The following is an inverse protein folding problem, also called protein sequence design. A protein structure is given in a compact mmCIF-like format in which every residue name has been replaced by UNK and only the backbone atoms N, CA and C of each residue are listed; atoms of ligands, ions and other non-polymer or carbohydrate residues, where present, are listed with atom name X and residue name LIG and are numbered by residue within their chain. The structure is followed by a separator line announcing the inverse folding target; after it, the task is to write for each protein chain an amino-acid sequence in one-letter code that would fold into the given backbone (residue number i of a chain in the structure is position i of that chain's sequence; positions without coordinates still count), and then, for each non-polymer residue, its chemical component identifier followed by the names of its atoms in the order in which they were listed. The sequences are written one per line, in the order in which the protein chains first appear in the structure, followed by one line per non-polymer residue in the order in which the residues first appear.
data_IF_808346810951
#
_entry.id   IF_808346810951
#
_cell.length_a   1.000
_cell.length_b   1.000
_cell.length_c   1.000
_cell.angle_alpha   90.00
_cell.angle_beta   90.00
_cell.angle_gamma   90.00
#
_symmetry.space_group_name_H-M   'P 1'
#
loop_
_entity.id
_entity.type
_entity.pdbx_description
1 polymer ?
#
# COMPACT_ATOMS: atom_id res chain seq x y z
N UNK A 1 -23.41 3.14 3.05
CA UNK A 1 -23.29 2.49 4.45
C UNK A 1 -23.25 4.10 4.71
N UNK A 2 -23.64 4.17 6.19
CA UNK A 2 -23.91 5.49 7.26
C UNK A 2 -22.55 5.47 7.80
N UNK A 3 -22.15 7.03 8.28
CA UNK A 3 -21.25 7.49 8.58
C UNK A 3 -20.72 6.73 9.87
N UNK A 4 -21.90 6.23 11.06
CA UNK A 4 -22.43 5.15 11.93
C UNK A 4 -21.53 4.12 11.27
N UNK A 5 -22.23 3.15 10.32
CA UNK A 5 -22.02 1.98 10.45
C UNK A 5 -20.21 2.25 9.77
N UNK A 6 -19.87 2.79 9.33
CA UNK A 6 -18.83 2.80 8.83
C UNK A 6 -17.13 2.90 9.95
N UNK A 7 -17.95 4.16 11.10
CA UNK A 7 -17.19 3.51 11.90
C UNK A 7 -17.26 2.18 13.04
N UNK A 8 -18.49 1.62 12.93
CA UNK A 8 -18.47 0.64 13.62
C UNK A 8 -17.96 -1.14 12.91
N UNK A 9 -17.82 -0.90 12.22
CA UNK A 9 -16.83 -1.62 10.63
C UNK A 9 -15.39 -1.30 10.98
N UNK A 10 -14.88 -0.10 11.04
CA UNK A 10 -13.50 0.24 11.60
C UNK A 10 -13.35 0.04 13.01
N UNK A 11 -13.90 -0.14 13.73
CA UNK A 11 -13.72 -0.50 15.26
C UNK A 11 -13.97 -1.77 15.25
N UNK A 12 -14.70 -2.32 14.89
CA UNK A 12 -15.04 -3.85 14.82
C UNK A 12 -13.72 -4.64 14.16
N UNK A 13 -13.32 -4.16 13.31
CA UNK A 13 -12.33 -4.52 12.90
C UNK A 13 -10.68 -4.24 13.47
N UNK A 14 -10.61 -3.38 14.08
CA UNK A 14 -9.23 -2.80 14.37
C UNK A 14 -9.76 -3.41 15.76
N UNK A 15 -10.33 -3.67 16.54
CA UNK A 15 -10.54 -4.41 17.75
C UNK A 15 -10.01 -5.64 17.43
N UNK A 16 -10.86 -6.53 16.81
CA UNK A 16 -10.53 -8.42 15.97
C UNK A 16 -9.21 -8.19 15.92
N UNK A 17 -8.48 -7.28 14.99
CA UNK A 17 -7.31 -7.70 14.42
C UNK A 17 -6.14 -7.39 15.81
N UNK A 18 -6.15 -6.45 16.73
CA UNK A 18 -5.37 -6.45 18.00
C UNK A 18 -5.41 -7.58 18.94
N UNK A 19 -6.95 -8.56 18.71
CA UNK A 19 -7.05 -9.74 19.51
C UNK A 19 -6.23 -10.52 18.67
N UNK A 20 -6.28 -10.83 17.71
CA UNK A 20 -5.80 -11.50 16.60
C UNK A 20 -4.06 -11.67 16.37
N UNK A 21 -4.09 -10.38 16.28
CA UNK A 21 -2.41 -10.20 16.28
C UNK A 21 -1.62 -11.17 16.78
N UNK A 22 -1.56 -11.13 18.09
CA UNK A 22 -0.80 -12.30 19.00
C UNK A 22 -0.44 -13.70 18.69
N UNK A 23 -2.02 -14.18 18.23
CA UNK A 23 -2.25 -15.57 17.47
C UNK A 23 -1.38 -15.42 16.50
N UNK A 24 -1.60 -14.38 15.34
CA UNK A 24 -0.43 -14.59 14.31
C UNK A 24 0.60 -14.52 14.42
N UNK A 25 1.13 -13.67 14.87
CA UNK A 25 2.89 -13.83 15.82
C UNK A 25 3.63 -14.84 16.05
N UNK A 26 2.53 -15.61 16.40
CA UNK A 26 2.67 -16.89 17.58
C UNK A 26 2.89 -18.15 16.33
N UNK A 27 1.95 -17.73 15.34
CA UNK A 27 2.18 -18.57 14.02
C UNK A 27 2.81 -18.66 13.18
N UNK A 28 3.70 -17.40 13.13
CA UNK A 28 4.05 -16.75 11.85
C UNK A 28 5.69 -17.29 12.45
N UNK A 29 5.96 -17.40 13.86
CA UNK A 29 7.13 -17.66 14.27
C UNK A 29 7.62 -19.21 14.69
N UNK A 30 6.34 -20.00 14.77
CA UNK A 30 6.41 -21.01 14.30
C UNK A 30 6.34 -21.74 13.48
N UNK A 31 5.83 -21.24 12.28
CA UNK A 31 6.05 -21.89 10.81
C UNK A 31 7.49 -20.89 10.39
N UNK A 32 8.58 -20.93 11.12
CA UNK A 32 9.84 -19.97 10.70
C UNK A 32 9.79 -18.66 9.82
N UNK A 33 8.45 -18.11 9.56
CA UNK A 33 8.41 -16.95 8.87
C UNK A 33 8.85 -15.90 9.41
N UNK A 34 10.76 -15.55 9.43
CA UNK A 34 11.57 -14.47 10.39
C UNK A 34 11.85 -13.58 9.23
N UNK A 35 12.36 -12.40 9.61
CA UNK A 35 13.17 -11.66 8.22
C UNK A 35 15.01 -12.12 8.54
N UNK A 36 15.35 -12.20 7.29
CA UNK A 36 16.68 -12.32 7.12
C UNK A 36 16.96 -11.12 7.23
N UNK A 37 18.60 -10.97 7.57
CA UNK A 37 19.07 -9.29 7.57
C UNK A 37 19.80 -9.39 6.53
N UNK A 38 19.75 -8.44 5.42
CA UNK A 38 20.74 -8.28 4.30
C UNK A 38 21.86 -7.73 5.19
N UNK A 39 23.58 -7.76 4.82
CA UNK A 39 24.25 -7.75 4.74
C UNK A 39 24.90 -6.06 4.62
N UNK A 40 23.76 -5.48 3.67
CA UNK A 40 24.33 -4.28 3.12
C UNK A 40 23.55 -3.05 4.08
N UNK A 41 22.86 -3.44 4.95
CA UNK A 41 21.41 -2.32 5.67
C UNK A 41 22.63 -1.98 6.71
N UNK A 42 21.91 -0.86 6.89
CA UNK A 42 22.65 -0.34 8.41
C UNK A 42 22.69 -0.80 9.38
N UNK A 43 23.72 -0.93 10.95
CA UNK A 43 23.67 -1.91 12.22
C UNK A 43 22.71 -1.93 12.30
N UNK A 44 21.72 -0.80 12.56
CA UNK A 44 20.49 -0.83 13.39
C UNK A 44 19.68 -2.16 12.81
N UNK A 45 19.53 -2.24 11.81
CA UNK A 45 18.79 -3.52 11.62
C UNK A 45 19.30 -5.10 11.93
N UNK A 46 20.41 -5.16 12.20
CA UNK A 46 21.17 -6.48 12.73
C UNK A 46 20.57 -7.17 14.25
N UNK A 47 19.49 -5.98 14.71
CA UNK A 47 18.97 -6.47 16.43
C UNK A 47 17.65 -6.83 15.88
N UNK A 48 17.15 -6.55 14.57
CA UNK A 48 16.31 -7.28 14.18
C UNK A 48 15.40 -8.53 13.57
N UNK A 49 16.83 -9.34 13.55
CA UNK A 49 17.32 -10.38 12.84
C UNK A 49 16.10 -11.59 14.06
N UNK A 50 15.38 -12.09 12.91
CA UNK A 50 14.12 -13.48 13.80
C UNK A 50 12.97 -12.64 14.58
N UNK A 51 12.31 -12.13 13.91
CA UNK A 51 11.13 -10.96 14.07
C UNK A 51 10.36 -11.30 12.72
N UNK A 52 9.07 -12.36 13.58
CA UNK A 52 8.18 -12.88 12.34
C UNK A 52 7.93 -11.59 10.72
N UNK A 53 8.09 -12.24 9.74
CA UNK A 53 7.30 -11.33 8.59
C UNK A 53 5.97 -11.98 8.41
N UNK A 54 5.71 -11.21 7.00
CA UNK A 54 4.19 -11.47 6.48
C UNK A 54 3.04 -11.11 7.62
N UNK A 55 3.21 -10.36 8.47
CA UNK A 55 1.86 -9.53 8.90
C UNK A 55 0.92 -8.96 8.13
N UNK A 56 1.05 -9.07 6.58
CA UNK A 56 -0.16 -8.48 6.11
C UNK A 56 -1.13 -9.51 5.69
N UNK A 57 -0.94 -10.52 5.98
CA UNK A 57 -2.10 -11.71 5.90
C UNK A 57 -2.96 -11.34 6.74
N UNK A 58 -3.06 -10.21 7.83
CA UNK A 58 -4.38 -10.09 8.82
C UNK A 58 -5.32 -9.33 7.61
N UNK A 59 -4.79 -8.08 6.92
CA UNK A 59 -5.11 -7.31 5.77
C UNK A 59 -6.18 -8.29 4.97
N UNK A 60 -5.37 -9.46 4.83
CA UNK A 60 -6.61 -10.43 3.71
C UNK A 60 -7.44 -10.86 4.88
N UNK A 61 -7.93 -11.02 5.84
CA UNK A 61 -8.88 -11.33 6.63
C UNK A 61 -9.86 -9.64 6.88
N UNK A 62 -9.23 -9.02 6.68
CA UNK A 62 -10.02 -7.06 7.14
C UNK A 62 -10.92 -6.85 5.55
N UNK A 63 -10.14 -7.61 4.59
CA UNK A 63 -10.48 -7.41 2.67
C UNK A 63 -11.84 -8.67 2.73
N UNK A 64 -11.64 -9.74 3.03
CA UNK A 64 -12.66 -10.57 3.38
C UNK A 64 -13.76 -10.29 4.08
N UNK A 65 -13.61 -9.94 5.15
CA UNK A 65 -14.82 -9.42 6.34
C UNK A 65 -15.56 -8.06 5.40
N UNK A 66 -14.58 -7.03 5.21
CA UNK A 66 -15.62 -5.81 4.38
C UNK A 66 -16.62 -6.35 3.40
N UNK A 67 -15.77 -7.53 2.53
CA UNK A 67 -16.72 -7.93 1.52
C UNK A 67 -18.05 -8.40 1.66
N UNK A 68 -17.75 -9.56 3.15
CA UNK A 68 -19.15 -9.81 3.74
C UNK A 68 -19.62 -8.96 4.14
N UNK A 69 -19.22 -8.03 4.61
CA UNK A 69 -20.50 -6.90 5.44
C UNK A 69 -20.75 -5.95 3.96
N UNK A 70 -20.11 -6.32 3.17
CA UNK A 70 -20.89 -4.95 2.12
C UNK A 70 -21.78 -5.94 1.12
N UNK A 71 -21.82 -7.29 1.00
CA UNK A 71 -22.50 -8.37 0.59
C UNK A 71 -23.94 -8.32 1.21
N UNK A 72 -23.57 -8.59 2.39
CA UNK A 72 -24.65 -8.52 3.52
C UNK A 72 -25.33 -7.41 3.53
N UNK A 73 -25.34 -5.95 3.91
CA UNK A 73 -25.60 -4.77 3.57
C UNK A 73 -26.40 -4.40 2.41
N UNK A 74 -25.56 -5.21 1.07
CA UNK A 74 -26.47 -4.78 0.66
C UNK A 74 -27.19 -5.49 -0.51
N UNK A 75 -27.69 -6.64 0.24
CA UNK A 75 -29.03 -7.35 0.43
C UNK A 75 -28.60 -8.12 -0.39
N UNK A 76 -27.71 -8.79 -1.04
CA UNK A 76 -27.44 -9.52 -2.05
C UNK A 76 -27.65 -8.96 -3.61
N UNK A 77 -27.56 -7.73 -3.56
CA UNK A 77 -26.86 -6.83 -5.09
C UNK A 77 -25.54 -6.98 -5.14
N UNK A 78 -25.47 -7.78 -6.58
CA UNK A 78 -24.05 -8.52 -6.84
C UNK A 78 -22.64 -7.11 -6.90
N UNK A 79 -21.84 -7.95 -6.84
CA UNK A 79 -20.69 -7.16 -6.96
C UNK A 79 -20.58 -6.28 -8.61
N UNK A 80 -20.24 -5.03 -9.12
CA UNK A 80 -19.46 -4.61 -9.75
C UNK A 80 -18.60 -5.28 -10.38
N UNK A 81 -18.34 -5.04 -11.62
CA UNK A 81 -17.47 -5.54 -12.40
C UNK A 81 -15.86 -5.24 -11.71
N UNK A 82 -15.92 -3.38 -11.26
CA UNK A 82 -14.85 -2.32 -10.83
C UNK A 82 -14.49 -3.76 -9.32
N UNK A 83 -15.50 -4.04 -8.94
CA UNK A 83 -15.14 -4.66 -7.23
C UNK A 83 -14.47 -6.01 -7.15
N UNK A 84 -15.13 -6.84 -8.57
CA UNK A 84 -14.39 -7.70 -8.62
C UNK A 84 -12.90 -7.72 -8.88
N UNK A 85 -13.13 -6.76 -9.86
CA UNK A 85 -11.31 -6.08 -10.69
C UNK A 85 -10.56 -5.74 -9.31
N UNK A 86 -11.31 -4.94 -8.34
CA UNK A 86 -10.65 -4.43 -7.16
C UNK A 86 -9.90 -6.13 -6.17
N UNK A 87 -10.74 -6.74 -6.34
CA UNK A 87 -10.39 -7.79 -5.34
C UNK A 87 -9.49 -8.57 -5.68
N UNK A 88 -9.53 -8.72 -7.02
CA UNK A 88 -8.30 -9.76 -7.73
C UNK A 88 -7.33 -9.12 -7.80
N UNK A 89 -7.27 -7.51 -7.82
CA UNK A 89 -6.02 -6.62 -8.34
C UNK A 89 -5.63 -7.24 -6.56
N UNK A 90 -6.02 -6.93 -5.85
CA UNK A 90 -5.62 -6.96 -4.39
C UNK A 90 -4.81 -8.35 -3.76
N UNK A 91 -6.02 -9.43 -4.35
CA UNK A 91 -5.50 -10.71 -4.03
C UNK A 91 -4.19 -11.23 -5.20
N UNK A 92 -3.82 -10.94 -6.09
CA UNK A 92 -2.95 -11.40 -6.67
C UNK A 92 -1.79 -10.60 -6.38
N UNK A 93 -1.85 -9.43 -5.43
CA UNK A 93 -0.75 -8.53 -5.33
C UNK A 93 -0.51 -8.95 -3.93
N UNK A 94 -1.51 -9.42 -2.74
CA UNK A 94 -1.46 -9.89 -1.64
C UNK A 94 -0.59 -11.78 -1.70
N UNK A 95 -1.32 -12.20 -2.81
CA UNK A 95 -0.35 -13.56 -2.94
C UNK A 95 0.94 -13.40 -3.45
N UNK A 96 1.03 -12.80 -4.75
CA UNK A 96 2.76 -13.02 -4.85
C UNK A 96 3.28 -11.90 -3.96
N UNK A 97 3.08 -11.10 -3.03
CA UNK A 97 3.57 -10.19 -2.01
C UNK A 97 4.18 -11.55 -0.64
N UNK A 98 3.00 -12.80 -0.72
CA UNK A 98 3.17 -13.50 0.39
C UNK A 98 4.17 -14.70 -0.54
N UNK A 99 3.80 -15.20 -1.68
CA UNK A 99 4.85 -16.10 -2.65
C UNK A 99 6.65 -15.37 -2.31
N UNK A 100 6.99 -14.28 -1.92
CA UNK A 100 8.10 -13.47 -2.62
C UNK A 100 8.64 -13.31 -0.77
N UNK A 101 7.55 -13.33 0.18
CA UNK A 101 7.76 -13.82 1.93
C UNK A 101 8.34 -15.12 1.88
N UNK A 102 7.54 -15.92 1.40
CA UNK A 102 7.58 -17.19 1.71
C UNK A 102 8.90 -17.42 1.04
N UNK A 103 9.32 -17.70 -0.55
CA UNK A 103 10.54 -17.75 -0.78
C UNK A 103 11.66 -17.57 -0.61
N UNK A 104 11.89 -16.38 -0.10
CA UNK A 104 12.68 -15.80 1.20
C UNK A 104 13.02 -17.00 2.28
N UNK A 105 12.08 -17.09 2.97
CA UNK A 105 11.81 -17.58 4.10
C UNK A 105 12.52 -19.20 3.42
N UNK A 106 11.96 -19.82 2.85
CA UNK A 106 12.34 -21.51 2.52
C UNK A 106 13.75 -21.64 2.08
N UNK A 107 14.34 -20.70 1.24
CA UNK A 107 15.84 -20.64 0.63
C UNK A 107 16.57 -20.19 1.36
N UNK A 108 16.61 -19.33 3.07
CA UNK A 108 17.14 -18.80 3.72
C UNK A 108 17.93 -17.45 3.04
N UNK A 109 17.47 -17.23 2.48
CA UNK A 109 18.37 -15.81 1.56
C UNK A 109 17.17 -14.72 1.06
N UNK A 110 18.04 -13.61 1.03
CA UNK A 110 17.36 -12.12 0.76
C UNK A 110 16.72 -12.21 -0.65
N UNK A 111 16.74 -13.61 -1.49
CA UNK A 111 16.38 -13.66 -2.91
C UNK A 111 14.79 -14.11 -3.27
N UNK A 112 13.84 -13.51 -2.60
CA UNK A 112 12.43 -13.96 -3.04
C UNK A 112 11.90 -14.05 -4.56
N UNK A 113 11.22 -13.49 -5.24
CA UNK A 113 11.17 -13.61 -6.98
C UNK A 113 12.23 -12.21 -7.22
N UNK A 114 12.49 -12.38 -8.30
CA UNK A 114 13.78 -11.63 -9.47
C UNK A 114 12.65 -10.34 -9.57
N UNK A 115 12.93 -9.07 -9.49
CA UNK A 115 12.54 -7.67 -9.74
C UNK A 115 11.61 -8.14 -10.89
N UNK A 116 12.06 -8.42 -11.81
CA UNK A 116 11.24 -8.88 -13.20
C UNK A 116 9.96 -9.13 -13.06
N UNK A 117 9.99 -10.45 -12.25
CA UNK A 117 9.22 -11.36 -12.09
C UNK A 117 7.97 -10.51 -11.59
N UNK A 118 8.25 -9.77 -10.03
CA UNK A 118 7.16 -9.06 -9.14
C UNK A 118 6.64 -7.90 -10.63
N UNK A 119 7.36 -7.07 -11.07
CA UNK A 119 6.60 -6.09 -12.09
C UNK A 119 5.92 -6.95 -13.08
N UNK A 120 6.33 -7.91 -13.73
CA UNK A 120 5.66 -8.88 -14.49
C UNK A 120 3.98 -9.06 -13.90
N UNK A 121 3.81 -9.59 -12.80
CA UNK A 121 3.12 -10.63 -11.99
C UNK A 121 1.75 -8.77 -11.55
N UNK A 122 2.42 -7.99 -11.40
CA UNK A 122 1.64 -6.62 -11.12
C UNK A 122 1.14 -6.01 -12.30
N UNK A 123 2.26 -5.51 -13.14
CA UNK A 123 1.72 -5.24 -14.42
C UNK A 123 0.28 -6.34 -15.39
N UNK A 124 0.49 -7.75 -15.30
CA UNK A 124 -0.50 -8.87 -15.09
C UNK A 124 -1.89 -8.06 -14.57
N UNK A 125 -2.05 -8.28 -13.43
CA UNK A 125 -2.45 -7.78 -12.45
C UNK A 125 -3.51 -6.59 -12.20
N UNK A 126 -2.57 -5.61 -13.28
CA UNK A 126 -3.11 -3.98 -13.11
C UNK A 126 -3.89 -4.19 -14.77
N UNK A 127 -3.34 -4.82 -16.03
CA UNK A 127 -4.22 -4.99 -17.10
C UNK A 127 -5.89 -5.80 -16.80
N UNK A 128 -5.80 -7.14 -15.76
CA UNK A 128 -6.34 -7.69 -15.40
C UNK A 128 -7.84 -6.62 -14.68
N UNK A 129 -6.72 -5.60 -13.96
CA UNK A 129 -7.93 -4.94 -13.33
C UNK A 129 -8.57 -3.82 -14.20
N UNK A 130 -7.89 -3.45 -15.58
CA UNK A 130 -8.61 -2.50 -16.16
C UNK A 130 -9.37 -3.11 -16.94
N UNK A 131 -8.93 -4.35 -17.44
CA UNK A 131 -9.40 -5.18 -18.73
C UNK A 131 -11.46 -5.68 -17.41
N UNK A 132 -11.03 -5.97 -16.78
CA UNK A 132 -12.66 -6.81 -16.14
C UNK A 132 -13.07 -5.45 -15.51
N UNK A 133 -13.02 -4.53 -14.46
CA UNK A 133 -13.33 -2.97 -14.36
C UNK A 133 -13.79 -2.09 -15.32
N UNK A 134 -13.04 -1.77 -16.54
CA UNK A 134 -13.43 -1.02 -17.60
C UNK A 134 -12.99 -1.56 -18.87
N UNK A 135 -14.23 -2.46 -18.98
CA UNK A 135 -14.13 -3.40 -20.85
C UNK A 135 -14.11 -1.97 -21.95
N UNK A 136 -13.56 -1.55 -22.38
CA UNK A 136 -13.46 -0.54 -23.21
C UNK A 136 -12.72 0.29 -23.50
N UNK A 137 -11.97 0.28 -22.15
CA UNK A 137 -10.81 1.20 -21.79
C UNK A 137 -11.01 2.56 -22.35
N UNK A 138 -12.26 3.11 -21.58
CA UNK A 138 -13.26 4.49 -21.93
C UNK A 138 -12.95 4.61 -20.56
N UNK A 139 -11.40 4.98 -20.17
CA UNK A 139 -11.09 5.61 -18.75
C UNK A 139 -10.87 7.30 -19.72
N UNK A 140 -11.11 8.36 -18.88
CA UNK A 140 -10.36 9.47 -18.53
C UNK A 140 -10.18 10.22 -17.21
N UNK A 141 -9.12 11.21 -17.69
CA UNK A 141 -8.72 11.92 -16.57
C UNK A 141 -9.12 13.77 -16.68
N UNK A 142 -10.40 14.19 -16.09
CA UNK A 142 -10.62 15.49 -16.10
C UNK A 142 -10.37 16.51 -15.06
N UNK A 143 -10.21 17.67 -15.63
CA UNK A 143 -9.84 18.86 -14.75
C UNK A 143 -11.18 19.38 -14.84
N UNK A 144 -12.28 19.40 -14.30
CA UNK A 144 -13.34 19.85 -14.50
C UNK A 144 -13.99 19.57 -16.23
N UNK A 145 -14.20 20.66 -16.77
CA UNK A 145 -14.60 20.58 -18.07
C UNK A 145 -13.86 20.01 -19.17
N UNK A 146 -12.26 20.06 -18.63
CA UNK A 146 -11.51 19.87 -19.25
C UNK A 146 -10.80 18.57 -19.23
N UNK A 147 -10.93 17.48 -20.08
CA UNK A 147 -10.27 16.04 -20.44
C UNK A 147 -9.18 16.14 -20.73
N UNK A 148 -7.98 16.18 -19.32
CA UNK A 148 -6.52 16.30 -19.73
C UNK A 148 -5.77 14.67 -20.29
N UNK A 149 -6.70 13.55 -19.88
CA UNK A 149 -5.95 12.68 -20.76
C UNK A 149 -7.26 11.21 -20.94
N UNK A 150 -7.23 10.84 -22.56
CA UNK A 150 -8.22 9.69 -22.47
C UNK A 150 -7.61 8.63 -23.49
N UNK A 151 -9.10 7.96 -23.18
CA UNK A 151 -8.25 6.59 -24.18
C UNK A 151 -7.44 5.61 -24.21
N UNK A 152 -6.51 5.40 -25.05
CA UNK A 152 -5.88 4.23 -25.04
C UNK A 152 -4.38 4.97 -23.79
N UNK A 153 -4.01 6.48 -24.34
CA UNK A 153 -3.36 7.38 -23.41
C UNK A 153 -3.46 7.09 -21.39
N UNK A 154 -4.56 7.13 -21.20
CA UNK A 154 -5.22 7.26 -20.17
C UNK A 154 -4.59 5.47 -19.70
N UNK A 155 -5.14 4.51 -20.27
CA UNK A 155 -4.29 3.47 -20.22
C UNK A 155 -3.19 2.62 -19.85
N UNK A 156 -2.20 3.33 -20.50
CA UNK A 156 -0.65 3.43 -20.31
C UNK A 156 -0.64 4.14 -19.42
N UNK A 157 -0.72 5.16 -19.11
CA UNK A 157 0.03 5.93 -18.00
C UNK A 157 -1.19 5.36 -16.49
N UNK A 158 -2.64 5.08 -16.53
CA UNK A 158 -2.71 4.10 -15.34
C UNK A 158 -2.13 3.40 -15.09
N UNK A 159 -1.96 2.36 -15.92
CA UNK A 159 -0.87 0.95 -15.88
C UNK A 159 0.45 1.27 -15.40
N UNK A 160 0.84 2.37 -15.41
CA UNK A 160 2.20 3.06 -15.21
C UNK A 160 2.25 3.22 -13.45
N UNK A 161 0.99 4.10 -13.49
CA UNK A 161 0.93 4.59 -11.97
C UNK A 161 0.35 3.19 -11.03
N UNK A 162 -0.53 2.34 -11.76
CA UNK A 162 -0.98 1.49 -10.83
C UNK A 162 0.17 0.29 -10.32
N UNK A 163 1.01 0.35 -11.24
CA UNK A 163 2.52 -0.86 -11.10
C UNK A 163 3.37 0.42 -9.81
N UNK A 164 3.85 1.76 -10.28
CA UNK A 164 4.73 2.23 -9.55
C UNK A 164 3.96 2.67 -7.98
N UNK A 165 2.30 2.88 -7.62
CA UNK A 165 1.79 3.01 -6.28
C UNK A 165 2.01 1.90 -5.29
N UNK A 166 1.90 0.62 -6.06
CA UNK A 166 2.02 -0.48 -5.86
C UNK A 166 3.40 -1.00 -5.28
N UNK A 167 4.33 -0.26 -5.92
CA UNK A 167 5.89 -0.66 -5.60
C UNK A 167 6.39 0.59 -4.73
N UNK A 168 5.55 1.87 -4.75
CA UNK A 168 6.04 3.20 -3.94
C UNK A 168 5.28 2.52 -2.61
N UNK A 169 4.08 1.82 -2.18
CA UNK A 169 3.98 1.46 -0.65
C UNK A 169 5.02 0.41 -0.40
N UNK A 170 5.64 -0.48 -1.34
CA UNK A 170 6.59 -1.39 -0.70
C UNK A 170 7.76 -0.75 -0.23
N UNK A 171 8.15 0.07 -1.27
CA UNK A 171 9.49 0.78 -0.91
C UNK A 171 9.49 1.72 0.29
N UNK A 172 8.38 1.85 0.93
CA UNK A 172 8.67 2.93 2.07
C UNK A 172 8.45 1.69 3.08
N UNK A 173 7.95 0.37 3.12
CA UNK A 173 8.37 -0.12 4.23
C UNK A 173 9.49 -0.60 4.68
N UNK A 174 10.40 0.34 5.02
CA UNK A 174 11.80 0.14 5.53
C UNK A 174 11.99 0.21 6.49
N UNK A 175 11.02 0.63 7.44
CA UNK A 175 11.78 1.22 9.26
C UNK A 175 10.18 0.50 10.14
N UNK A 176 10.87 0.18 11.29
CA UNK A 176 9.41 -0.25 11.81
C UNK A 176 8.53 0.75 12.27
N UNK A 177 7.14 1.44 11.67
CA UNK A 177 6.18 1.87 11.66
C UNK A 177 6.14 2.57 10.57
N UNK A 178 7.16 2.40 9.77
CA UNK A 178 6.83 3.95 8.65
C UNK A 178 5.67 3.93 7.98
N UNK A 179 5.66 2.46 7.12
CA UNK A 179 4.64 2.19 5.81
C UNK A 179 2.86 2.48 6.84
N UNK A 180 2.67 1.87 7.97
CA UNK A 180 1.69 1.78 8.77
C UNK A 180 1.40 3.17 9.23
N UNK A 181 2.12 4.37 9.83
CA UNK A 181 1.87 5.12 9.81
C UNK A 181 1.51 6.45 8.73
N UNK A 182 2.72 6.14 7.50
CA UNK A 182 2.05 7.01 6.51
C UNK A 182 1.03 6.35 5.91
N UNK A 183 0.35 5.53 5.71
CA UNK A 183 -0.57 5.30 5.05
C UNK A 183 -1.80 5.28 5.83
N UNK A 184 -1.86 5.65 7.32
CA UNK A 184 -2.90 6.06 7.97
C UNK A 184 -3.88 7.28 7.75
N UNK A 185 -2.94 8.54 7.43
CA UNK A 185 -4.14 9.46 6.84
C UNK A 185 -4.74 9.10 5.55
N UNK A 186 -3.76 8.53 4.45
CA UNK A 186 -4.36 8.33 3.50
C UNK A 186 -5.62 7.33 3.55
N UNK A 187 -5.75 6.22 4.11
CA UNK A 187 -6.83 5.27 4.14
C UNK A 187 -8.12 5.83 5.03
N UNK A 188 -7.72 6.93 5.70
CA UNK A 188 -8.95 8.34 6.88
C UNK A 188 -9.20 8.65 5.54
N UNK A 189 -8.66 9.54 4.91
CA UNK A 189 -9.59 10.11 3.84
C UNK A 189 -9.93 9.28 3.05
N UNK A 190 -9.68 8.08 2.46
CA UNK A 190 -10.11 7.29 1.25
C UNK A 190 -11.28 6.67 1.56
N UNK A 191 -11.71 6.49 3.24
CA UNK A 191 -12.56 6.20 3.85
C UNK A 191 -13.79 7.06 4.10
N UNK A 192 -13.19 8.32 5.02
CA UNK A 192 -14.04 9.34 4.36
C UNK A 192 -14.98 9.76 3.36
N UNK A 193 -14.05 9.96 2.19
CA UNK A 193 -15.02 9.98 0.54
C UNK A 193 -15.63 8.83 0.14
N UNK A 194 -15.16 8.11 0.99
CA UNK A 194 -15.86 6.35 0.68
C UNK A 194 -17.35 6.39 0.54
N UNK A 195 -17.48 6.66 2.17
CA UNK A 195 -18.78 7.36 2.76
C UNK A 195 -19.24 8.52 2.20
N UNK A 196 -19.12 9.66 1.87
CA UNK A 196 -19.46 10.49 1.54
C UNK A 196 -19.80 10.65 0.03
N UNK A 197 -19.45 9.79 -1.03
CA UNK A 197 -19.58 9.21 -2.02
C UNK A 197 -19.67 7.97 -2.12
N UNK A 198 -20.38 6.82 -2.13
CA UNK A 198 -20.08 5.54 -1.98
C UNK A 198 -20.00 4.94 -3.63
N UNK A 199 -19.03 4.70 -3.72
CA UNK A 199 -18.47 3.72 -5.00
C UNK A 199 -18.57 2.08 -4.92
N UNK A 200 -18.40 1.65 -4.79
CA UNK A 200 -19.28 -0.01 -4.98
C UNK A 200 -17.93 -0.21 -3.20
N UNK A 201 -18.11 -1.55 -3.39
CA UNK A 201 -17.15 -2.18 -2.51
C UNK A 201 -15.64 -1.85 -2.70
N UNK A 202 -15.12 -1.73 -3.83
CA UNK A 202 -14.22 -0.75 -4.72
C UNK A 202 -13.64 0.29 -3.48
N UNK A 203 -14.41 0.97 -3.38
CA UNK A 203 -13.80 2.19 -2.71
C UNK A 203 -14.60 2.05 -1.35
N UNK A 204 -14.69 1.08 -0.54
CA UNK A 204 -14.84 0.75 0.70
C UNK A 204 -13.50 0.09 1.12
N UNK A 205 -12.57 -0.76 0.27
CA UNK A 205 -11.51 -0.95 0.77
C UNK A 205 -10.73 -0.61 1.21
N UNK A 206 -10.62 0.64 1.41
CA UNK A 206 -9.74 1.53 2.21
C UNK A 206 -10.20 1.62 4.10
N UNK A 207 -11.37 0.68 4.43
CA UNK A 207 -11.72 0.93 5.43
C UNK A 207 -11.08 -0.51 6.05
N UNK A 208 -10.93 -1.82 5.43
CA UNK A 208 -10.10 -2.74 5.89
C UNK A 208 -8.58 -2.37 5.80
N UNK A 209 -7.68 -1.44 4.86
CA UNK A 209 -6.36 -1.06 5.09
C UNK A 209 -6.11 -0.01 6.44
N UNK A 210 -7.29 0.85 6.64
CA UNK A 210 -7.10 1.93 7.77
C UNK A 210 -7.29 0.60 9.00
N UNK A 211 -8.48 -0.05 8.97
CA UNK A 211 -8.64 -0.84 10.39
C UNK A 211 -6.76 -1.69 10.98
N UNK A 212 -6.55 -2.40 9.65
CA UNK A 212 -5.36 -2.93 9.75
C UNK A 212 -4.09 -2.07 10.02
N UNK A 213 -3.72 -1.01 9.78
CA UNK A 213 -2.85 -0.02 9.55
C UNK A 213 -3.09 0.45 11.75
N UNK A 214 -4.05 0.45 11.46
CA UNK A 214 -4.16 0.89 13.61
C UNK A 214 -4.02 0.15 14.18
N UNK A 215 -4.20 -1.14 14.24
CA UNK A 215 -3.49 -2.52 14.71
C UNK A 215 -2.43 -2.94 14.41
N UNK A 216 -2.33 -2.89 13.16
CA UNK A 216 -0.58 -2.99 13.20
C UNK A 216 0.32 -2.39 13.52
N UNK A 217 0.19 -0.90 13.81
CA UNK A 217 1.03 -0.29 14.70
C UNK A 217 1.07 -0.25 15.98
N UNK A 218 0.42 -1.05 16.86
CA UNK A 218 0.50 -1.39 17.57
C UNK A 218 1.76 -2.42 18.08
N UNK A 219 1.74 -3.35 17.03
CA UNK A 219 3.12 -4.43 17.00
C UNK A 219 3.97 -3.76 16.20
N UNK A 220 4.02 -3.11 15.44
CA UNK A 220 5.16 -2.63 14.79
C UNK A 220 5.73 -1.70 14.77
N UNK A 221 5.34 -0.27 15.71
CA UNK A 221 6.18 0.25 16.76
C UNK A 221 7.68 0.33 16.91
N UNK A 222 8.04 0.80 17.45
CA UNK A 222 9.44 0.82 17.53
C UNK A 222 9.75 -0.68 18.15
N UNK A 223 10.93 -1.66 17.84
CA UNK A 223 11.20 -2.47 18.44
C UNK A 223 10.04 -3.66 17.53
N UNK A 224 9.67 -3.62 16.12
CA UNK A 224 8.39 -4.06 15.85
C UNK A 224 8.95 -5.66 16.30
N UNK A 225 7.28 -6.12 16.51
CA UNK A 225 7.13 -7.53 16.99
C UNK A 225 7.14 -8.71 15.61
N UNK A 226 6.74 -7.88 14.82
CA UNK A 226 6.04 -8.41 13.73
C UNK A 226 6.30 -7.16 11.91
N UNK A 227 6.88 -8.09 11.42
CA UNK A 227 6.71 -6.79 10.00
C UNK A 227 5.65 -7.31 8.64
N UNK A 228 5.53 -6.16 7.93
CA UNK A 228 4.21 -6.17 6.95
C UNK A 228 4.60 -7.43 6.25
N UNK A 229 5.68 -7.22 5.55
CA UNK A 229 6.49 -7.72 4.24
C UNK A 229 5.87 -7.43 3.11
N UNK A 230 6.55 -8.56 1.82
CA UNK A 230 5.66 -7.90 0.89
C UNK A 230 4.33 -8.20 0.63
N UNK A 231 3.60 -9.20 1.10
CA UNK A 231 2.35 -9.29 1.37
C UNK A 231 1.73 -8.56 1.85
N UNK A 232 1.90 -7.33 2.61
CA UNK A 232 1.05 -6.50 3.27
C UNK A 232 0.97 -4.90 2.64
N UNK A 233 2.53 -4.73 2.40
CA UNK A 233 3.26 -3.66 1.55
C UNK A 233 2.47 -3.48 -0.28
N UNK A 234 2.48 -4.53 -0.84
CA UNK A 234 1.86 -4.68 -2.18
C UNK A 234 0.34 -4.38 -1.80
N UNK A 235 -0.40 -5.11 -0.91
CA UNK A 235 -1.50 -5.40 -0.71
C UNK A 235 -2.38 -3.91 -0.34
N UNK A 236 -1.99 -3.33 0.88
CA UNK A 236 -1.94 -1.68 0.64
C UNK A 236 -1.69 -0.89 -0.65
N UNK A 237 -0.79 -0.76 -1.18
CA UNK A 237 -0.82 -0.17 -2.47
C UNK A 237 -1.43 -0.65 -3.23
N UNK A 238 -2.33 -1.84 -3.89
CA UNK A 238 -3.19 -2.56 -4.27
C UNK A 238 -4.76 -2.13 -4.23
N UNK A 239 -4.82 -1.72 -2.48
CA UNK A 239 -6.38 -1.42 -1.85
C UNK A 239 -6.32 0.39 -2.50
N UNK A 240 -5.06 1.14 -2.11
CA UNK A 240 -5.14 2.44 -2.75
C UNK A 240 -5.49 2.28 -4.40
N UNK A 241 -4.30 1.88 -4.87
CA UNK A 241 -4.83 1.75 -6.48
C UNK A 241 -6.47 1.90 -6.83
N UNK A 242 -7.12 0.50 -6.23
CA UNK A 242 -8.39 0.15 -6.29
C UNK A 242 -8.81 1.37 -6.07
N UNK A 243 -8.99 1.88 -4.63
CA UNK A 243 -9.61 2.74 -4.21
C UNK A 243 -10.05 4.17 -5.20
N UNK A 244 -8.63 4.39 -5.47
CA UNK A 244 -8.28 5.62 -6.76
C UNK A 244 -9.18 5.68 -7.91
N UNK A 245 -9.24 4.28 -8.92
CA UNK A 245 -9.96 4.07 -9.76
C UNK A 245 -11.44 4.48 -9.35
N UNK A 246 -11.61 3.35 -8.73
CA UNK A 246 -13.21 3.23 -8.13
C UNK A 246 -13.86 4.50 -7.83
N UNK A 247 -13.43 5.67 -6.85
CA UNK A 247 -13.70 6.45 -6.98
C UNK A 247 -13.69 7.76 -8.01
N UNK A 248 -12.90 7.57 -9.01
CA UNK A 248 -12.38 8.35 -9.95
C UNK A 248 -11.46 9.49 -9.49
N UNK A 249 -10.89 9.44 -8.32
CA UNK A 249 -9.88 10.34 -7.26
C UNK A 249 -8.76 10.32 -8.21
N UNK A 250 -7.84 9.96 -9.65
CA UNK A 250 -6.90 9.70 -9.77
C UNK A 250 -5.92 11.36 -9.67
N UNK A 251 -6.11 12.50 -9.87
CA UNK A 251 -5.56 13.36 -10.38
C UNK A 251 -5.35 13.71 -8.51
N UNK A 252 -6.48 13.78 -7.44
CA UNK A 252 -6.38 13.97 -5.99
C UNK A 252 -5.24 12.88 -5.74
N UNK A 253 -5.38 10.89 -5.84
CA UNK A 253 -4.51 10.44 -5.51
C UNK A 253 -2.88 10.66 -5.40
N UNK A 254 -2.13 11.23 -6.30
CA UNK A 254 -0.81 11.97 -7.06
C UNK A 254 -0.55 12.62 -5.55
N UNK A 255 -1.43 13.31 -5.18
CA UNK A 255 -1.27 14.31 -3.62
C UNK A 255 -1.21 13.73 -2.60
N UNK A 256 -2.87 12.74 -1.86
CA UNK A 256 -2.79 12.11 -1.21
C UNK A 256 -1.95 10.64 -0.99
N UNK A 257 -1.37 10.18 -2.50
CA UNK A 257 -0.27 9.25 -2.17
C UNK A 257 1.13 10.01 -2.33
N UNK A 258 1.22 11.32 -2.04
CA UNK A 258 2.77 11.89 -2.19
C UNK A 258 3.25 11.85 -2.00
N UNK A 259 3.76 11.26 -0.66
CA UNK A 259 4.81 11.01 0.59
C UNK A 259 5.02 9.42 -0.52
N UNK A 260 4.18 8.59 -0.62
CA UNK A 260 4.87 7.49 -1.35
C UNK A 260 5.54 7.81 -2.58
N UNK A 261 4.95 8.31 -3.25
CA UNK A 261 5.38 9.02 -4.61
C UNK A 261 7.02 9.75 -4.71
N UNK A 262 7.30 10.28 -3.47
CA UNK A 262 8.41 11.31 -3.34
C UNK A 262 9.56 9.77 -2.76
N UNK A 263 9.26 9.13 -1.73
CA UNK A 263 9.94 7.81 -2.05
C UNK A 263 10.36 6.83 -3.36
N UNK A 264 9.42 6.31 -4.03
CA UNK A 264 9.57 6.02 -5.22
C UNK A 264 10.62 6.34 -6.27
N UNK A 265 10.45 8.29 -6.40
CA UNK A 265 10.94 8.59 -6.68
C UNK A 265 13.06 9.35 -6.16
N UNK A 266 12.72 9.13 -5.36
CA UNK A 266 14.20 9.08 -4.80
C UNK A 266 14.85 8.04 -5.26
N UNK A 267 14.08 6.64 -5.45
CA UNK A 267 14.99 5.62 -5.98
C UNK A 267 14.77 5.79 -7.62
N UNK A 268 13.86 6.30 -7.85
CA UNK A 268 14.30 6.46 -9.54
C UNK A 268 15.28 7.87 -10.06
N UNK A 269 15.70 8.58 -9.53
CA UNK A 269 16.37 9.53 -9.37
C UNK A 269 17.72 8.73 -9.29
N UNK A 270 18.05 8.22 -8.17
CA UNK A 270 19.34 7.36 -7.32
C UNK A 270 19.85 6.41 -8.42
N UNK A 271 18.96 5.63 -8.72
CA UNK A 271 19.29 4.75 -10.15
C UNK A 271 19.61 5.05 -11.34
N UNK A 272 18.89 5.93 -11.48
CA UNK A 272 19.27 6.63 -12.93
C UNK A 272 20.35 7.58 -12.77
N UNK A 273 20.55 8.53 -12.35
CA UNK A 273 21.82 8.99 -12.09
C UNK A 273 22.90 7.87 -11.85
N UNK A 274 23.32 7.15 -11.11
CA UNK A 274 24.09 6.05 -10.98
C UNK A 274 24.50 5.40 -11.84
N UNK A 275 23.59 4.94 -12.37
CA UNK A 275 23.82 4.57 -13.88
C UNK A 275 24.24 5.19 -15.25
N UNK A 276 23.63 6.51 -15.35
CA UNK A 276 24.20 7.66 -16.25
C UNK A 276 25.67 7.74 -16.01
N UNK A 277 26.18 8.02 -14.67
CA UNK A 277 27.25 8.31 -14.44
C UNK A 277 28.27 7.09 -14.33
N UNK A 278 28.21 5.66 -14.93
CA UNK A 278 29.02 5.13 -14.73
C UNK A 278 29.40 4.64 -13.34
N UNK A 279 28.74 4.21 -12.22
CA UNK A 279 28.02 4.12 -11.15
C UNK A 279 29.18 4.66 -10.44
N UNK A 280 29.33 6.24 -10.66
CA UNK A 280 30.43 6.95 -9.72
C UNK A 280 29.49 8.11 -9.31
N UNK A 281 28.36 8.61 -8.96
CA UNK A 281 27.69 9.51 -8.61
C UNK A 281 26.41 9.05 -8.22
N UNK A 282 26.17 9.61 -6.42
CA UNK A 282 24.79 9.48 -6.04
C UNK A 282 24.31 10.81 -5.51
N UNK A 283 23.22 10.74 -5.77
CA UNK A 283 22.02 11.99 -5.44
C UNK A 283 21.80 12.12 -3.78
N UNK A 284 21.63 11.09 -3.49
CA UNK A 284 21.29 10.48 -1.92
C UNK A 284 22.20 9.68 -1.70
N UNK A 285 22.51 9.68 0.12
CA UNK A 285 23.41 9.06 0.69
C UNK A 285 22.70 6.93 0.66
N UNK A 286 21.48 7.46 0.59
CA UNK A 286 20.86 5.99 0.22
C UNK A 286 19.61 6.32 -0.17
N UNK A 287 18.80 5.42 -1.07
CA UNK A 287 17.49 5.59 -1.75
C UNK A 287 16.88 4.31 -0.83
N UNK A 288 15.52 4.35 -1.07
CA UNK A 288 14.51 5.13 -0.69
C UNK A 288 14.59 6.59 0.38
N UNK A 289 14.19 7.46 0.27
CA UNK A 289 14.85 8.64 0.78
C UNK A 289 14.74 8.77 2.94
N UNK A 290 14.02 8.12 2.99
CA UNK A 290 13.86 7.45 4.62
C UNK A 290 15.36 7.31 4.79
N UNK A 291 16.00 6.45 4.51
CA UNK A 291 17.52 5.83 4.22
C UNK A 291 18.25 6.83 4.62
N UNK A 292 17.79 7.88 3.44
CA UNK A 292 19.26 9.21 3.31
C UNK A 292 19.47 9.62 4.73
N UNK A 293 17.52 9.91 5.40
CA UNK A 293 18.08 10.54 6.24
C UNK A 293 18.26 9.80 7.46
N UNK A 294 18.18 8.23 7.43
CA UNK A 294 18.78 7.33 8.51
C UNK A 294 20.44 7.47 8.90
N UNK A 295 20.75 7.18 7.24
CA UNK A 295 21.98 7.61 7.10
C UNK A 295 22.91 9.03 7.25
N UNK A 296 22.33 10.12 7.13
CA UNK A 296 22.14 11.20 8.42
C UNK A 296 22.57 11.39 9.83
N UNK A 297 22.31 10.22 10.57
CA UNK A 297 22.14 10.19 11.84
C UNK A 297 20.80 10.26 12.78
N UNK A 298 19.86 10.50 11.66
CA UNK A 298 17.86 10.87 12.28
C UNK A 298 17.90 9.44 12.98
N UNK A 299 17.10 9.31 14.48
CA UNK A 299 16.62 8.34 14.84
C UNK A 299 15.14 8.04 14.65
N UNK A 300 14.78 6.33 14.11
CA UNK A 300 14.04 5.83 12.84
C UNK A 300 12.74 6.53 13.68
N UNK A 301 12.38 6.96 15.27
CA UNK A 301 11.12 7.07 15.41
C UNK A 301 10.95 8.74 15.21
N UNK A 302 12.13 9.22 14.90
CA UNK A 302 11.95 10.65 14.60
C UNK A 302 11.75 10.62 13.03
N UNK A 303 12.39 9.72 12.28
CA UNK A 303 11.85 10.05 10.98
C UNK A 303 10.37 9.68 10.53
N UNK A 304 10.09 8.51 10.99
CA UNK A 304 8.79 7.93 10.89
C UNK A 304 7.76 9.32 12.02
N UNK A 305 7.98 9.80 12.77
CA UNK A 305 7.03 10.56 13.02
C UNK A 305 6.93 12.21 12.39
N UNK A 306 8.38 12.46 11.37
CA UNK A 306 8.28 13.79 10.23
C UNK A 306 7.73 12.70 9.26
N UNK A 307 7.77 11.73 8.44
CA UNK A 307 6.93 11.45 7.70
C UNK A 307 5.68 11.01 7.64
N UNK A 308 5.17 10.39 8.78
CA UNK A 308 3.94 10.97 9.39
C UNK A 308 3.19 12.17 8.83
N UNK A 309 3.91 13.60 9.59
CA UNK A 309 3.85 14.93 9.06
C UNK A 309 3.42 15.32 8.00
N UNK A 310 4.34 14.17 6.76
CA UNK A 310 4.75 14.66 5.43
C UNK A 310 3.49 14.41 5.00
N UNK A 311 3.18 13.46 5.16
CA UNK A 311 2.01 12.74 4.81
C UNK A 311 0.76 13.03 5.26
N UNK A 312 0.60 14.10 6.25
CA UNK A 312 -0.98 14.42 6.49
C UNK A 312 -0.60 15.38 5.69
N UNK A 313 0.30 16.18 5.60
CA UNK A 313 0.27 17.43 4.56
C UNK A 313 0.37 17.13 3.17
N UNK A 314 0.59 15.80 2.47
CA UNK A 314 0.25 15.71 1.47
C UNK A 314 -1.20 15.42 1.10
N UNK A 315 -2.10 14.84 2.31
CA UNK A 315 -3.02 14.30 2.53
C UNK A 315 -4.03 15.55 2.39
N UNK A 316 -3.81 16.45 3.19
CA UNK A 316 -4.27 17.78 3.23
C UNK A 316 -4.56 18.65 1.84
N UNK A 317 -3.44 18.65 1.19
CA UNK A 317 -3.82 18.87 -0.69
C UNK A 317 -4.12 18.25 -1.94
N UNK A 318 -4.35 17.01 -1.11
CA UNK A 318 -4.80 15.93 -1.75
C UNK A 318 -6.49 16.27 -1.66
N UNK A 319 -6.78 16.67 -0.50
CA UNK A 319 -8.62 16.95 -0.02
C UNK A 319 -8.92 18.07 -0.70
N UNK A 320 -7.84 19.34 -0.93
CA UNK A 320 -7.95 20.46 -1.70
C UNK A 320 -8.11 20.01 -3.15
N UNK A 321 -7.20 19.40 -3.40
CA UNK A 321 -8.10 18.95 -5.26
C UNK A 321 -8.89 18.49 -4.78
N UNK A 322 -9.76 17.26 -4.42
CA UNK A 322 -10.78 16.90 -4.37
C UNK A 322 -11.89 17.20 -4.14
N UNK A 323 -12.02 18.62 -3.17
CA UNK A 323 -12.90 19.33 -3.17
C UNK A 323 -13.35 20.69 -3.72
N UNK A 324 -11.98 20.84 -4.32
CA UNK A 324 -12.50 22.17 -5.45
C UNK A 324 -12.40 21.41 -7.36
N UNK A 325 -12.45 20.49 -6.97
CA UNK A 325 -12.72 19.86 -8.26
C UNK A 325 -14.09 18.81 -8.83
N UNK A 326 -14.44 18.68 -7.63
CA UNK A 326 -16.23 18.35 -7.83
C UNK A 326 -17.16 19.50 -8.52
#
# INVERSE_FOLDING_TARGET
MTATTAAALLLILAVCDLALFPSLIMLLRRSGFTQLIREEGPDSHKTKAGTPTSGGLMLLLNVLVVCLVYVAVTRGHGLSRIDIAALLFVAINLLSGFLDDWLKERKHRNDGLLGYQKILIQTLAAALFFAVGNPGLRGSVSLGATVLLSGWWFFVIAMVYAVGMVNAFNLTDGLDGLLASTSLPVFAVAMAEAVAHPSGLAGLLPAAALAFDIAFLWFNGPRASVFMGDTGSLALGSVFVAWTFASGQELASLLVGGLFLVEALSVMIQVSVFRLSGRRRRVFLMAPIHHHFEKLGWAENKIVARFFVASVLFVLAGVLVMTAWR
#
